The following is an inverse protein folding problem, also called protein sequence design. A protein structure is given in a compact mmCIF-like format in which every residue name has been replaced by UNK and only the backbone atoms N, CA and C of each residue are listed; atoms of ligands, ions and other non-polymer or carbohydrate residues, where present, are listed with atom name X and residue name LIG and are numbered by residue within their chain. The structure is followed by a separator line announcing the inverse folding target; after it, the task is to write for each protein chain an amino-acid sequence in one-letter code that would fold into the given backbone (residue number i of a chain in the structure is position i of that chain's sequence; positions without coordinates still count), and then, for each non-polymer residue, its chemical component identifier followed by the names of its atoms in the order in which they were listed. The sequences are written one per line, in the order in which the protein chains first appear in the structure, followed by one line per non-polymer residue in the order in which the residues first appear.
data_IF_004983882602
#
_entry.id   IF_004983882602
#
_cell.length_a   1.000
_cell.length_b   1.000
_cell.length_c   1.000
_cell.angle_alpha   90.00
_cell.angle_beta   90.00
_cell.angle_gamma   90.00
#
_symmetry.space_group_name_H-M   'P 1'
#
loop_
_entity.id
_entity.type
_entity.pdbx_description
1 polymer ?
#
# COMPACT_ATOMS: atom_id res chain seq x y z
N UNK A 1 1.86 9.51 -5.37
CA UNK A 1 2.74 8.03 -6.04
C UNK A 1 3.31 8.35 -7.02
N UNK A 2 3.02 9.02 -7.94
CA UNK A 2 4.30 9.42 -9.07
C UNK A 2 5.55 9.78 -8.39
N UNK A 3 6.06 10.59 -7.47
CA UNK A 3 7.40 10.55 -7.11
C UNK A 3 7.52 9.26 -6.29
N UNK A 4 7.09 9.11 -5.56
CA UNK A 4 7.57 7.82 -4.61
C UNK A 4 8.17 6.35 -5.11
N UNK A 5 6.77 6.13 -6.43
CA UNK A 5 7.34 5.70 -8.24
C UNK A 5 8.65 6.00 -8.68
N UNK A 6 9.02 6.94 -8.58
CA UNK A 6 10.19 7.13 -9.15
C UNK A 6 11.70 7.06 -8.16
N UNK A 7 11.65 6.96 -6.79
CA UNK A 7 12.53 6.59 -5.75
C UNK A 7 12.95 5.19 -6.28
N UNK A 8 14.52 5.52 -6.04
CA UNK A 8 15.15 3.91 -6.07
C UNK A 8 15.05 2.86 -5.06
N UNK A 9 15.00 1.45 -5.22
CA UNK A 9 14.30 0.66 -4.36
C UNK A 9 13.00 0.08 -4.12
N UNK A 10 12.51 0.49 -3.17
CA UNK A 10 11.04 0.08 -2.61
C UNK A 10 10.22 0.74 -3.59
N UNK A 11 10.38 1.55 -4.03
CA UNK A 11 9.00 2.89 -4.84
C UNK A 11 9.64 2.16 -6.52
N UNK A 12 10.77 1.87 -6.78
CA UNK A 12 10.61 1.29 -8.15
C UNK A 12 10.18 0.16 -8.53
N UNK A 13 10.07 -0.92 -7.43
CA UNK A 13 9.83 -2.32 -7.30
C UNK A 13 8.21 -2.02 -7.40
N UNK A 14 7.85 -1.59 -6.75
CA UNK A 14 6.52 -1.44 -6.41
C UNK A 14 5.90 -0.91 -7.38
N UNK A 15 5.91 0.02 -8.08
CA UNK A 15 5.81 0.70 -9.55
C UNK A 15 5.90 -0.68 -10.65
N UNK A 16 7.11 -1.22 -10.93
CA UNK A 16 7.11 -2.88 -11.66
C UNK A 16 6.30 -3.76 -11.31
N UNK A 17 6.15 -3.88 -9.90
CA UNK A 17 5.24 -4.99 -9.45
C UNK A 17 3.66 -4.83 -9.21
N UNK A 18 3.68 -3.68 -9.57
CA UNK A 18 1.59 -3.39 -9.38
C UNK A 18 1.61 -2.70 -10.36
N UNK A 19 -0.15 -2.78 -10.39
CA UNK A 19 -0.74 -2.24 -11.34
C UNK A 19 -1.89 -1.28 -10.87
N UNK A 20 -1.71 -0.07 -11.67
CA UNK A 20 -2.85 1.12 -11.12
C UNK A 20 -4.26 0.78 -11.42
N UNK A 21 -5.10 0.79 -10.08
CA UNK A 21 -6.14 0.36 -10.67
C UNK A 21 -7.27 1.69 -10.80
N UNK A 22 -8.43 1.54 -10.94
CA UNK A 22 -9.97 2.57 -11.00
C UNK A 22 -10.32 2.70 -9.77
N UNK A 23 -9.56 2.18 -8.41
CA UNK A 23 -10.82 2.46 -7.39
C UNK A 23 -9.73 3.75 -6.79
N UNK A 24 -10.68 4.64 -5.99
CA UNK A 24 -9.95 5.72 -5.19
C UNK A 24 -10.74 5.46 -3.99
N UNK A 25 -9.61 5.90 -2.76
CA UNK A 25 -9.77 5.59 -1.64
C UNK A 25 -9.02 6.69 -0.49
N UNK A 26 -9.68 7.50 0.16
CA UNK A 26 -9.05 8.87 0.57
C UNK A 26 -8.55 9.84 -0.61
N UNK A 27 -9.23 9.61 -1.43
CA UNK A 27 -8.84 10.87 -2.71
C UNK A 27 -7.35 10.35 -3.15
N UNK A 28 -6.95 9.05 -3.07
CA UNK A 28 -5.46 8.52 -3.32
C UNK A 28 -6.07 6.71 -4.30
N UNK A 29 -5.33 6.97 -5.22
CA UNK A 29 -5.57 5.80 -6.31
C UNK A 29 -4.66 4.51 -5.50
N UNK A 30 -6.27 3.60 -5.28
CA UNK A 30 -5.47 2.33 -4.85
C UNK A 30 -4.64 1.55 -6.36
N UNK A 31 -3.61 0.59 -6.01
CA UNK A 31 -2.24 -0.25 -6.63
C UNK A 31 -2.91 -1.37 -6.19
N UNK A 32 -2.33 -2.53 -7.19
CA UNK A 32 -2.62 -3.67 -7.11
C UNK A 32 -1.74 -4.41 -7.49
N UNK A 33 -0.67 -5.01 -6.40
CA UNK A 33 0.41 -5.96 -6.51
C UNK A 33 0.13 -7.12 -7.70
N UNK A 34 0.59 -6.86 -9.08
CA UNK A 34 0.23 -7.91 -10.04
C UNK A 34 1.34 -9.25 -10.12
N UNK A 35 2.33 -8.93 -9.14
CA UNK A 35 3.38 -10.50 -8.15
C UNK A 35 3.82 -9.98 -6.85
N UNK A 36 4.35 -10.59 -6.41
CA UNK A 36 4.72 -10.81 -5.27
C UNK A 36 6.08 -9.81 -5.27
N UNK A 37 6.14 -8.67 -4.46
CA UNK A 37 6.73 -7.47 -4.43
C UNK A 37 7.83 -7.23 -3.79
N UNK A 38 7.63 -7.73 -2.44
CA UNK A 38 8.27 -8.58 -1.33
C UNK A 38 7.66 -9.06 -0.03
N UNK A 39 7.99 -9.46 0.86
CA UNK A 39 7.47 -10.64 2.23
C UNK A 39 6.08 -9.56 2.42
N UNK A 40 6.32 -8.49 2.30
CA UNK A 40 5.08 -7.38 3.05
C UNK A 40 3.99 -7.36 2.15
N UNK A 41 4.27 -7.55 0.83
CA UNK A 41 3.00 -7.34 0.03
C UNK A 41 3.13 -8.59 -1.38
N UNK A 42 2.39 -9.42 -1.35
CA UNK A 42 2.14 -10.43 -1.94
C UNK A 42 1.04 -9.93 -3.49
N UNK A 43 1.42 -11.22 -4.49
CA UNK A 43 0.45 -11.24 -5.53
C UNK A 43 -1.27 -11.08 -5.27
N UNK A 44 -1.53 -10.13 -5.72
CA UNK A 44 -3.07 -9.51 -5.36
C UNK A 44 -3.25 -8.58 -4.20
N UNK A 45 -2.50 -8.20 -3.63
CA UNK A 45 -2.64 -7.54 -2.48
C UNK A 45 -2.99 -5.58 -2.75
N UNK A 46 -3.30 -5.14 -1.94
CA UNK A 46 -3.87 -3.51 -2.80
C UNK A 46 -3.65 -2.70 -1.92
N UNK A 47 -2.76 -1.81 -2.28
CA UNK A 47 -2.34 -0.57 -0.97
C UNK A 47 -2.20 0.90 -2.07
N UNK A 48 -1.93 1.92 -1.13
CA UNK A 48 -2.18 3.35 -1.73
C UNK A 48 -0.99 3.60 -0.61
N UNK A 49 -0.87 5.14 -0.97
CA UNK A 49 0.11 6.03 -0.40
C UNK A 49 -1.06 7.08 0.40
N UNK A 50 -0.11 7.46 1.37
CA UNK A 50 -1.02 8.03 2.26
C UNK A 50 -1.04 9.75 1.78
N UNK A 51 -2.18 10.06 1.83
CA UNK A 51 -2.57 11.24 1.08
C UNK A 51 -1.89 12.38 1.56
N UNK A 52 -2.14 12.48 3.36
CA UNK A 52 -1.48 13.47 3.73
C UNK A 52 0.06 13.87 3.71
N UNK A 53 0.60 13.08 4.18
CA UNK A 53 2.19 13.04 4.50
C UNK A 53 3.13 12.12 3.72
N UNK A 54 2.45 11.26 2.72
CA UNK A 54 2.79 10.88 1.80
C UNK A 54 4.31 9.79 1.98
N UNK A 55 4.16 9.59 3.12
CA UNK A 55 5.45 8.87 4.40
C UNK A 55 4.73 7.41 4.96
N UNK A 56 3.72 6.94 4.37
CA UNK A 56 3.47 5.59 4.34
C UNK A 56 2.48 4.92 3.61
N UNK A 57 2.62 3.71 3.24
CA UNK A 57 1.77 2.83 2.43
C UNK A 57 0.79 2.36 3.52
N UNK A 58 -0.65 2.32 2.94
CA UNK A 58 -1.63 1.00 3.67
C UNK A 58 -1.67 -0.18 2.98
N UNK A 59 -1.17 -1.29 3.29
CA UNK A 59 -1.55 -2.82 2.69
C UNK A 59 -2.88 -3.54 3.11
N UNK A 60 -3.12 -4.12 2.08
CA UNK A 60 -4.66 -4.44 2.38
C UNK A 60 -4.35 -5.68 1.42
N UNK A 61 -4.88 -7.07 1.74
CA UNK A 61 -5.15 -8.20 1.18
C UNK A 61 -6.58 -8.19 0.18
N UNK A 62 -6.41 -8.82 -1.30
CA UNK A 62 -7.41 -9.21 -2.16
C UNK A 62 -8.52 -8.95 -1.95
N UNK A 63 -9.15 -9.60 -0.54
CA UNK A 63 -10.31 -9.15 -0.23
C UNK A 63 -10.60 -7.44 0.20
N UNK A 64 -9.81 -6.46 0.22
CA UNK A 64 -9.98 -5.45 0.84
C UNK A 64 -10.04 -5.12 2.18
N UNK A 65 -9.43 -6.40 3.23
CA UNK A 65 -9.11 -6.10 4.71
C UNK A 65 -7.81 -5.46 4.60
N UNK A 66 -7.59 -4.70 5.85
CA UNK A 66 -6.33 -3.97 5.96
C UNK A 66 -5.33 -5.24 6.72
N UNK A 67 -4.13 -5.11 6.24
CA UNK A 67 -3.35 -5.96 6.91
C UNK A 67 -2.10 -5.55 7.49
N UNK A 68 -1.15 -4.04 7.13
CA UNK A 68 -0.24 -3.84 7.41
C UNK A 68 -0.36 -2.15 6.95
N UNK A 69 0.81 -1.27 7.81
CA UNK A 69 1.26 0.20 7.03
C UNK A 69 2.59 -0.45 7.07
N UNK A 70 3.22 0.09 5.78
CA UNK A 70 4.57 0.01 5.25
C UNK A 70 5.05 1.39 5.34
N UNK A 71 6.37 1.75 5.61
CA UNK A 71 7.13 2.77 5.52
C UNK A 71 7.39 2.86 4.36
N UNK A 72 8.25 4.20 3.47
CA UNK A 72 8.37 4.05 2.22
C UNK A 72 9.86 3.27 1.47
N UNK A 73 10.49 2.37 2.46
CA UNK A 73 11.63 1.89 2.85
C UNK A 73 11.38 0.07 2.93
N UNK A 74 9.98 0.24 2.77
CA UNK A 74 9.74 -1.67 2.78
C UNK A 74 9.15 -1.98 4.34
N UNK A 75 9.42 -1.47 5.47
CA UNK A 75 9.60 -2.18 6.56
C UNK A 75 8.18 -1.47 6.97
N UNK A 76 8.01 -2.62 8.05
CA UNK A 76 6.23 -2.31 8.65
C UNK A 76 6.24 -1.30 9.52
N UNK A 77 5.43 -0.73 9.72
CA UNK A 77 5.30 0.83 10.77
C UNK A 77 4.09 0.11 11.78
N UNK A 78 4.84 -0.55 12.86
CA UNK A 78 3.83 -1.46 14.07
C UNK A 78 2.84 -0.16 14.70
N UNK A 79 3.52 0.94 15.12
CA UNK A 79 2.47 2.19 15.71
C UNK A 79 1.66 2.40 14.97
N UNK A 80 1.27 2.40 13.43
CA UNK A 80 0.53 2.73 12.78
C UNK A 80 -0.59 1.57 12.44
N UNK A 81 0.24 0.62 12.10
CA UNK A 81 -0.62 -1.18 11.99
C UNK A 81 -1.67 -0.97 13.02
N UNK A 82 -0.97 -1.16 13.89
CA UNK A 82 -1.81 -1.40 15.40
C UNK A 82 -3.22 -0.10 15.45
N UNK A 83 -2.88 0.99 15.04
CA UNK A 83 -4.12 2.56 14.64
C UNK A 83 -4.82 1.45 13.75
N UNK A 84 -4.45 1.32 12.54
CA UNK A 84 -5.47 1.13 11.57
C UNK A 84 -6.08 -0.26 11.78
N UNK A 85 -5.75 -1.16 12.31
CA UNK A 85 -6.32 -2.35 12.63
C UNK A 85 -7.42 -1.90 13.88
N UNK A 86 -7.03 -1.33 14.59
CA UNK A 86 -7.96 -0.56 15.74
C UNK A 86 -9.15 -0.05 15.17
N UNK A 87 -8.87 0.76 14.15
CA UNK A 87 -9.80 1.17 13.22
C UNK A 87 -10.62 0.63 12.30
N UNK A 88 -10.54 -0.65 12.09
CA UNK A 88 -10.93 -1.90 11.55
C UNK A 88 -10.81 -1.39 9.82
N UNK A 89 -9.85 -0.77 9.60
CA UNK A 89 -10.00 -0.52 7.91
C UNK A 89 -9.94 -1.04 6.95
N UNK A 90 -10.77 -0.95 5.81
CA UNK A 90 -11.35 -1.75 4.67
C UNK A 90 -11.51 -0.96 3.85
N UNK A 91 -11.09 -1.49 2.76
CA UNK A 91 -11.10 -1.07 1.60
C UNK A 91 -12.39 -1.30 0.78
N UNK A 92 -13.74 -0.64 0.16
CA UNK A 92 -14.68 -0.81 -0.52
C UNK A 92 -14.74 -2.33 -1.26
N UNK A 93 -15.57 -2.38 -1.53
CA UNK A 93 -15.66 -3.69 -2.89
C UNK A 93 -15.84 -2.98 -4.21
#
# INVERSE_FOLDING_TARGET
MGEFFKQPGFGSDLKSGSKKTSQIYQGQTVYKASSDINENIRKGDQFYLDGKHKNHLEVFDRRGKFVHVLNLDGSINPSKTKVAEAEGRRLPK
#
